data_IF_797626248132
#
_entry.id   IF_797626248132
#
_cell.length_a   1.000
_cell.length_b   1.000
_cell.length_c   1.000
_cell.angle_alpha   90.00
_cell.angle_beta   90.00
_cell.angle_gamma   90.00
#
_symmetry.space_group_name_H-M   'P 1'
#
loop_
_entity.id
_entity.type
_entity.pdbx_description
1 polymer ?
#
# COMPACT_ATOMS: atom_id res chain seq x y z
N UNK A 1 -11.81 10.24 16.31
CA UNK A 1 -10.64 9.33 16.57
C UNK A 1 -9.95 10.66 18.51
N UNK A 2 -10.62 10.75 19.31
CA UNK A 2 -10.44 11.22 20.29
C UNK A 2 -9.97 11.14 21.74
N UNK A 3 -9.21 9.73 21.40
CA UNK A 3 -8.58 9.55 22.06
C UNK A 3 -7.22 9.95 22.44
N UNK A 4 -7.32 10.61 23.75
CA UNK A 4 -6.02 11.08 24.37
C UNK A 4 -4.54 10.33 24.33
N UNK A 5 -4.66 9.20 24.12
CA UNK A 5 -3.41 8.53 24.18
C UNK A 5 -2.85 8.53 22.62
N UNK A 6 -3.84 9.31 22.04
CA UNK A 6 -3.43 9.16 20.35
C UNK A 6 -3.04 11.02 19.93
N UNK A 7 -2.98 11.72 21.16
CA UNK A 7 -2.72 13.19 20.92
C UNK A 7 -1.29 13.35 20.74
N UNK A 8 -0.57 12.79 21.31
CA UNK A 8 1.19 12.76 20.84
C UNK A 8 1.70 12.33 19.13
N UNK A 9 0.66 11.61 18.21
CA UNK A 9 0.71 10.93 17.27
C UNK A 9 1.06 12.48 16.44
N UNK A 10 2.25 12.56 15.46
CA UNK A 10 2.64 12.97 14.13
C UNK A 10 2.07 12.33 13.31
N UNK A 11 0.44 13.18 12.98
CA UNK A 11 -0.15 12.87 11.91
C UNK A 11 0.00 13.67 10.59
N UNK A 12 -0.07 12.70 9.62
CA UNK A 12 0.98 13.01 8.30
C UNK A 12 -0.40 12.57 7.47
N UNK A 13 -0.52 13.06 6.07
CA UNK A 13 -1.31 13.11 5.00
C UNK A 13 -0.76 11.95 4.16
N UNK A 14 -1.27 11.04 3.92
CA UNK A 14 -0.42 10.04 3.16
C UNK A 14 0.30 10.91 1.77
N UNK A 15 1.04 10.50 1.44
CA UNK A 15 1.58 11.40 -0.25
C UNK A 15 1.32 10.29 -0.93
N UNK A 16 0.99 11.45 -2.26
CA UNK A 16 0.03 10.50 -3.41
C UNK A 16 1.67 9.55 -4.26
N UNK A 17 1.79 8.70 -3.98
CA UNK A 17 3.07 7.86 -4.70
C UNK A 17 2.86 7.95 -6.21
N UNK A 18 3.61 7.66 -7.04
CA UNK A 18 3.65 7.32 -8.74
C UNK A 18 3.44 5.68 -8.55
N UNK A 19 2.54 5.31 -9.59
CA UNK A 19 2.17 3.79 -9.50
C UNK A 19 3.55 2.69 -9.58
N UNK A 20 4.19 3.86 -10.47
CA UNK A 20 5.88 2.91 -10.62
C UNK A 20 6.56 2.46 -9.57
N UNK A 21 6.25 3.04 -7.90
CA UNK A 21 6.51 2.49 -6.97
C UNK A 21 5.93 0.70 -6.41
N UNK A 22 4.85 0.33 -7.13
CA UNK A 22 4.40 -0.56 -7.26
C UNK A 22 5.12 -1.64 -8.37
N UNK A 23 6.50 -1.12 -8.87
CA UNK A 23 7.14 -2.06 -9.76
C UNK A 23 7.82 -2.77 -8.76
N UNK A 24 8.58 -2.82 -7.48
CA UNK A 24 9.14 -2.87 -6.47
C UNK A 24 8.32 -4.76 -6.52
N UNK A 25 7.08 -4.73 -6.23
CA UNK A 25 6.75 -6.16 -5.39
C UNK A 25 5.91 -6.72 -6.95
N UNK A 26 5.44 -5.96 -8.45
CA UNK A 26 4.57 -6.22 -9.09
C UNK A 26 5.15 -6.01 -10.58
N UNK A 27 4.78 -6.64 -11.52
CA UNK A 27 5.71 -6.55 -12.56
C UNK A 27 4.67 -5.23 -13.36
N UNK A 28 4.88 -4.27 -14.89
CA UNK A 28 4.40 -3.67 -15.36
C UNK A 28 2.88 -4.05 -15.76
N UNK A 29 3.18 -5.48 -16.35
CA UNK A 29 1.89 -5.92 -16.60
C UNK A 29 0.83 -5.75 -16.00
N UNK A 30 0.87 -5.89 -14.22
CA UNK A 30 -0.02 -6.16 -13.58
C UNK A 30 -0.42 -4.98 -13.16
N UNK A 31 0.06 -4.01 -13.34
CA UNK A 31 -0.36 -2.47 -13.02
C UNK A 31 -0.98 -2.01 -14.05
N UNK A 32 -0.40 -2.10 -15.26
CA UNK A 32 -1.34 -1.91 -16.62
C UNK A 32 -2.47 -2.80 -16.07
N UNK A 33 -2.80 -4.04 -16.23
CA UNK A 33 -4.08 -4.39 -15.91
C UNK A 33 -4.99 -3.70 -14.67
N UNK A 34 -4.52 -3.35 -13.39
CA UNK A 34 -5.51 -3.13 -12.39
C UNK A 34 -5.69 -1.55 -12.70
N UNK A 35 -5.07 -0.74 -13.68
CA UNK A 35 -4.96 0.64 -14.23
C UNK A 35 -6.42 0.37 -15.47
N UNK A 36 -6.12 -0.62 -16.47
CA UNK A 36 -7.31 -0.99 -17.00
C UNK A 36 -8.21 -0.91 -16.52
N UNK A 37 -8.88 -1.87 -15.35
CA UNK A 37 -9.50 -2.44 -14.43
C UNK A 37 -10.61 -1.11 -13.83
N UNK A 38 -10.20 -0.02 -14.04
CA UNK A 38 -10.33 1.44 -12.91
C UNK A 38 -11.82 2.23 -13.69
N UNK A 39 -12.80 2.31 -13.62
CA UNK A 39 -13.73 2.47 -14.34
C UNK A 39 -14.00 4.27 -14.18
N UNK A 40 -14.66 4.75 -15.34
CA UNK A 40 -14.81 5.96 -14.48
C UNK A 40 -15.94 6.56 -14.09
N UNK A 41 -17.25 5.98 -14.20
CA UNK A 41 -18.51 5.75 -13.18
C UNK A 41 -18.72 4.41 -12.50
N UNK A 42 -19.39 4.21 -11.71
CA UNK A 42 -20.08 3.09 -11.09
C UNK A 42 -18.77 2.52 -10.53
N UNK A 43 -18.60 0.83 -11.19
CA UNK A 43 -18.12 0.12 -9.89
C UNK A 43 -17.48 -0.98 -11.17
N UNK A 44 -16.36 -1.54 -11.28
CA UNK A 44 -15.60 -2.66 -12.07
C UNK A 44 -14.94 -4.12 -10.78
N UNK A 45 -15.86 -4.76 -11.41
CA UNK A 45 -15.52 -6.03 -10.30
C UNK A 45 -14.52 -7.25 -11.21
N UNK A 46 -13.42 -6.83 -10.12
CA UNK A 46 -11.90 -7.26 -11.04
C UNK A 46 -12.01 -8.86 -10.35
N UNK A 47 -12.89 -9.07 -9.55
CA UNK A 47 -12.98 -10.92 -8.86
C UNK A 47 -14.54 -10.65 -8.05
N UNK A 48 -14.72 -12.28 -7.58
CA UNK A 48 -16.02 -12.36 -6.83
C UNK A 48 -16.12 -11.22 -5.16
N UNK A 49 -14.89 -10.55 -5.24
CA UNK A 49 -14.80 -9.73 -3.98
C UNK A 49 -13.95 -8.47 -3.67
N UNK A 50 -13.53 -8.13 -5.12
CA UNK A 50 -12.43 -7.21 -5.23
C UNK A 50 -13.24 -5.99 -5.99
N UNK A 51 -14.02 -5.05 -5.37
CA UNK A 51 -14.69 -4.18 -6.95
C UNK A 51 -14.14 -2.74 -6.72
N UNK A 52 -13.59 -1.92 -7.78
CA UNK A 52 -13.21 -0.89 -7.92
C UNK A 52 -13.94 0.12 -8.25
N UNK A 53 -14.06 1.13 -7.81
CA UNK A 53 -14.80 3.16 -7.84
C UNK A 53 -13.65 3.60 -8.40
N UNK A 54 -14.48 4.43 -9.50
CA UNK A 54 -13.41 5.77 -9.79
C UNK A 54 -12.05 6.23 -9.26
N UNK A 55 -12.35 6.34 -7.70
CA UNK A 55 -11.00 6.73 -6.89
C UNK A 55 -10.52 5.55 -6.47
N UNK A 56 -10.43 4.14 -6.71
CA UNK A 56 -9.88 3.23 -6.33
C UNK A 56 -7.83 3.55 -6.66
N UNK A 57 -8.16 3.93 -7.58
CA UNK A 57 -6.34 4.02 -7.82
C UNK A 57 -5.92 5.08 -7.14
N UNK A 58 -6.80 6.26 -7.10
CA UNK A 58 -5.59 7.33 -6.35
C UNK A 58 -5.58 6.40 -4.46
N UNK A 59 -6.93 6.30 -4.42
CA UNK A 59 -6.65 5.45 -3.00
C UNK A 59 -5.86 4.66 -2.46
N UNK A 60 -5.56 3.60 -3.76
CA UNK A 60 -4.41 2.64 -3.80
C UNK A 60 -2.80 3.67 -4.07
N UNK A 61 -2.90 4.74 -4.41
CA UNK A 61 -1.37 5.45 -4.57
C UNK A 61 -1.34 5.90 -3.25
N UNK A 62 -2.45 6.48 -2.58
CA UNK A 62 -2.31 7.10 -1.60
C UNK A 62 -1.85 5.84 -0.31
N UNK A 63 -2.44 4.99 -0.22
CA UNK A 63 -1.79 3.81 0.55
C UNK A 63 -0.47 2.95 0.25
N UNK A 64 0.01 2.98 -1.17
CA UNK A 64 1.58 2.79 -1.46
C UNK A 64 2.07 4.17 -0.74
N UNK A 65 1.85 5.48 -1.61
CA UNK A 65 2.94 6.50 -0.81
C UNK A 65 2.68 6.60 0.70
N UNK A 66 1.83 6.47 1.44
CA UNK A 66 1.79 6.01 2.91
C UNK A 66 2.91 5.05 3.28
N UNK A 67 2.85 3.96 3.17
CA UNK A 67 3.86 3.02 3.13
C UNK A 67 5.13 2.99 2.76
N UNK A 68 5.27 3.43 1.70
CA UNK A 68 7.02 4.51 1.18
C UNK A 68 7.16 5.30 1.86
N UNK A 69 6.24 6.62 2.58
CA UNK A 69 6.92 7.49 3.30
C UNK A 69 7.26 6.88 4.78
N UNK A 70 6.57 6.22 5.47
CA UNK A 70 6.73 5.79 6.58
C UNK A 70 7.76 5.10 6.52
N UNK A 71 8.44 4.29 5.76
CA UNK A 71 9.99 3.73 5.79
C UNK A 71 10.94 4.72 5.46
N UNK A 72 10.29 5.78 4.65
CA UNK A 72 11.63 6.91 4.58
C UNK A 72 11.60 7.49 6.08
N UNK A 73 11.08 8.34 6.51
CA UNK A 73 10.92 8.75 8.17
C UNK A 73 11.39 7.67 9.21
N UNK A 74 11.14 6.35 9.48
CA UNK A 74 11.88 5.62 10.21
C UNK A 74 13.34 5.47 9.75
N UNK A 75 13.71 5.02 8.41
CA UNK A 75 14.70 5.08 8.61
C UNK A 75 15.82 6.35 8.41
N UNK A 76 15.08 7.56 8.54
CA UNK A 76 16.36 8.83 8.27
C UNK A 76 16.06 8.86 10.09
N UNK A 77 15.08 8.16 10.67
CA UNK A 77 15.30 8.53 12.17
C UNK A 77 14.15 9.90 12.90
N UNK A 78 13.59 10.04 11.77
CA UNK A 78 12.32 11.16 11.81
C UNK A 78 11.44 10.69 13.24
N UNK A 79 11.08 9.54 12.72
CA UNK A 79 10.54 8.96 13.68
C UNK A 79 10.97 7.27 14.19
N UNK A 80 10.63 7.03 15.34
CA UNK A 80 10.80 6.06 15.90
C UNK A 80 9.96 4.54 15.15
N UNK A 81 8.76 4.64 15.23
CA UNK A 81 7.67 3.87 14.13
C UNK A 81 6.59 4.89 13.24
N UNK A 82 5.79 4.05 12.66
CA UNK A 82 4.80 4.86 11.99
C UNK A 82 3.67 3.78 11.77
N UNK A 83 2.59 4.42 12.17
CA UNK A 83 1.05 3.34 11.19
C UNK A 83 0.45 3.85 9.98
N UNK A 84 0.27 3.10 9.40
CA UNK A 84 -0.47 3.94 7.84
C UNK A 84 -1.82 2.91 7.79
N UNK A 85 -2.46 3.83 8.42
CA UNK A 85 -4.00 3.69 8.22
C UNK A 85 -4.57 3.89 6.75
N UNK A 86 -4.21 3.09 6.01
CA UNK A 86 -4.82 3.06 5.05
C UNK A 86 -5.83 2.11 4.08
N UNK A 87 -6.66 2.21 2.97
CA UNK A 87 -7.55 1.55 2.37
C UNK A 87 -7.41 1.97 1.02
N UNK A 88 -7.59 1.08 -0.05
CA UNK A 88 -7.44 -0.23 0.08
C UNK A 88 -6.55 -1.12 0.83
N UNK A 89 -6.83 -2.11 1.31
CA UNK A 89 -5.29 -3.19 1.93
C UNK A 89 -4.28 -3.88 0.82
N UNK A 90 -3.56 -4.29 1.03
CA UNK A 90 -2.65 -4.95 0.09
C UNK A 90 -2.12 -6.27 0.24
N UNK A 91 -2.25 -7.01 1.97
CA UNK A 91 -1.45 -8.53 1.89
C UNK A 91 -1.95 -9.67 0.55
N UNK A 92 -3.22 -9.71 0.33
CA UNK A 92 -3.78 -10.92 -0.62
C UNK A 92 -3.28 -10.33 -2.04
N UNK A 93 -2.74 -9.12 -2.53
CA UNK A 93 -1.93 -8.55 -3.37
C UNK A 93 -1.12 -9.74 -3.98
N UNK A 94 -0.93 -10.55 -4.80
CA UNK A 94 -0.36 -11.42 -5.27
C UNK A 94 1.01 -10.64 -6.72
N UNK A 95 1.86 -11.21 -6.56
CA UNK A 95 2.95 -10.43 -7.69
C UNK A 95 2.41 -10.07 -8.78
N UNK A 96 1.27 -11.18 -9.27
CA UNK A 96 0.45 -11.01 -10.68
C UNK A 96 -1.08 -10.72 -10.47
N UNK A 97 -1.85 -10.94 -9.72
CA UNK A 97 -3.26 -10.69 -9.09
C UNK A 97 -3.30 -10.15 -7.72
N UNK A 98 -4.63 -8.99 -8.52
CA UNK A 98 -5.20 -8.48 -7.14
C UNK A 98 -6.73 -9.16 -6.81
N UNK A 99 -6.94 -9.05 -5.87
CA UNK A 99 -7.63 -10.33 -5.05
C UNK A 99 -8.11 -9.94 -3.63
N UNK A 100 -8.78 -10.75 -3.00
CA UNK A 100 -9.08 -10.09 -1.69
C UNK A 100 -9.12 -8.77 -1.35
N UNK A 101 -9.68 -7.65 -2.11
CA UNK A 101 -10.38 -6.62 -1.60
C UNK A 101 -8.52 -5.76 -1.70
N UNK A 102 -7.34 -6.23 -2.13
CA UNK A 102 -6.34 -6.14 -2.64
C UNK A 102 -5.76 -5.54 -4.01
N UNK A 103 -5.36 -4.51 -3.99
CA UNK A 103 -4.57 -4.40 -5.48
C UNK A 103 -3.26 -4.43 -5.55
N UNK A 104 -2.47 -3.67 -4.48
CA UNK A 104 -1.34 -4.04 -4.50
C UNK A 104 -0.85 -3.81 -2.99
N UNK A 105 0.63 -5.05 -3.28
CA UNK A 105 1.04 -5.12 -1.66
C UNK A 105 1.74 -4.67 -1.43
N UNK A 106 1.19 -3.44 -0.11
CA UNK A 106 1.33 -2.57 0.01
C UNK A 106 2.91 -3.03 0.99
N UNK A 107 2.92 -3.61 1.41
CA UNK A 107 3.85 -4.40 2.75
C UNK A 107 5.02 -5.01 2.18
N UNK A 108 4.31 -5.50 0.77
CA UNK A 108 5.59 -5.76 0.42
C UNK A 108 6.40 -5.12 -0.68
N UNK A 109 5.38 -3.78 -0.84
CA UNK A 109 6.54 -2.79 -1.12
C UNK A 109 6.97 -1.82 -0.28
N UNK A 110 6.78 -1.43 0.47
CA UNK A 110 7.38 -0.71 1.68
C UNK A 110 8.66 -1.71 2.02
N UNK A 111 8.89 -3.06 2.19
CA UNK A 111 10.07 -4.16 2.64
C UNK A 111 10.63 -3.73 1.42
N UNK A 112 10.55 -3.92 -0.17
CA UNK A 112 11.58 -3.87 -1.08
C UNK A 112 11.70 -2.37 -1.34
N UNK A 113 11.07 -1.39 -0.51
CA UNK A 113 11.37 -0.17 -0.79
C UNK A 113 12.59 0.30 0.25
N UNK A 114 12.26 0.03 1.27
CA UNK A 114 13.49 0.09 2.54
C UNK A 114 14.91 -1.32 2.05
N UNK A 115 14.32 -1.83 1.35
CA UNK A 115 15.75 -2.74 0.54
C UNK A 115 16.60 -1.80 0.05
N UNK A 116 15.50 -1.47 -1.56
CA UNK A 116 15.68 -0.76 -2.68
C UNK A 116 16.72 0.43 -2.44
N UNK A 117 16.17 1.55 -1.51
CA UNK A 117 16.91 2.86 -1.39
C UNK A 117 16.97 3.24 -0.53
N UNK A 118 16.94 2.14 0.57
CA UNK A 118 17.51 2.73 1.73
C UNK A 118 19.03 1.69 2.40
N UNK A 119 19.13 0.19 1.46
CA UNK A 119 20.33 -0.79 1.66
C UNK A 119 19.88 -1.62 2.86
N UNK A 120 18.41 -1.61 3.49
CA UNK A 120 18.29 -2.85 3.99
C UNK A 120 18.95 -4.18 3.59
N UNK A 121 20.00 -4.62 4.33
CA UNK A 121 20.03 -6.01 4.03
C UNK A 121 19.01 -7.16 4.71
N UNK A 122 18.06 -7.02 5.41
CA UNK A 122 17.31 -8.05 5.52
C UNK A 122 16.00 -7.03 6.28
N UNK A 123 14.85 -7.72 5.62
CA UNK A 123 13.90 -6.69 6.23
C UNK A 123 12.72 -8.33 6.86
N UNK A 124 11.94 -8.05 7.79
CA UNK A 124 10.53 -9.38 7.78
C UNK A 124 9.24 -8.57 8.19
N UNK A 125 8.21 -8.74 7.24
CA UNK A 125 6.90 -9.06 7.20
C UNK A 125 5.87 -9.58 8.36
N UNK A 126 5.85 -8.90 9.04
CA UNK A 126 4.91 -10.12 9.69
C UNK A 126 3.41 -9.28 9.76
N UNK A 127 2.78 -10.75 9.40
CA UNK A 127 1.02 -10.60 8.82
C UNK A 127 0.42 -11.31 9.94
N UNK A 128 -0.38 -10.72 11.24
CA UNK A 128 -1.32 -10.84 11.97
C UNK A 128 -2.56 -10.91 11.30
N UNK A 129 -3.14 -10.40 10.03
CA UNK A 129 -4.50 -10.63 10.04
C UNK A 129 -5.25 -11.75 9.78
N UNK A 130 -6.16 -12.28 9.84
CA UNK A 130 -7.01 -13.34 10.22
C UNK A 130 -7.24 -13.98 8.76
N UNK A 131 -6.63 -13.55 7.68
CA UNK A 131 -6.84 -14.21 6.22
C UNK A 131 -4.82 -14.72 6.16
N UNK A 132 -4.95 -15.48 5.41
CA UNK A 132 -3.47 -15.48 4.94
C UNK A 132 -3.20 -14.05 3.49
N UNK A 133 -2.41 -13.69 4.07
CA UNK A 133 -1.79 -12.63 3.43
C UNK A 133 0.10 -13.71 2.29
#
# INVERSE_FOLDING_TARGET
MADPHFDALKRIEAPLADLKSALLAHPQSHIDHVVACAPETGFFQIDPDTVMSPATLEAAQRAIGGAVHAVDEVVAGSVDNAFVAARPPGHHAERTRAMGFCFFNTAAIAALHAMAEHGAARVAVLDFDVHHG
#
